data_IF_313398013133
#
_entry.id   IF_313398013133
#
_cell.length_a   1.000
_cell.length_b   1.000
_cell.length_c   1.000
_cell.angle_alpha   90.00
_cell.angle_beta   90.00
_cell.angle_gamma   90.00
#
_symmetry.space_group_name_H-M   'P 1'
#
loop_
_entity.id
_entity.type
_entity.pdbx_description
1 polymer ?
#
# COMPACT_ATOMS: atom_id res chain seq x y z
N UNK A 1 8.08 42.19 14.34
CA UNK A 1 7.19 41.14 14.86
C UNK A 1 6.67 39.55 14.67
N UNK A 2 7.24 38.44 15.19
CA UNK A 2 7.91 37.02 15.14
C UNK A 2 6.80 36.86 14.82
N UNK A 3 6.22 35.77 13.56
CA UNK A 3 5.49 34.26 13.59
C UNK A 3 6.13 33.15 12.35
N UNK A 4 7.30 32.95 12.92
CA UNK A 4 7.91 31.99 11.91
C UNK A 4 9.12 30.63 12.60
N UNK A 5 8.47 30.34 13.85
CA UNK A 5 8.94 29.44 14.81
C UNK A 5 8.38 28.58 15.27
N UNK A 6 6.95 28.23 15.29
CA UNK A 6 6.34 26.89 15.39
C UNK A 6 5.69 25.73 14.32
N UNK A 7 6.44 25.89 12.86
CA UNK A 7 5.84 25.02 12.04
C UNK A 7 7.01 23.89 11.69
N UNK A 8 8.47 24.84 11.90
CA UNK A 8 9.67 23.68 11.70
C UNK A 8 10.06 22.92 12.94
N UNK A 9 9.29 23.28 14.22
CA UNK A 9 9.88 21.67 15.22
C UNK A 9 8.38 20.35 14.96
N UNK A 10 7.66 21.33 14.51
CA UNK A 10 6.27 20.40 14.40
C UNK A 10 6.81 18.88 13.46
N UNK A 11 6.97 20.09 12.17
CA UNK A 11 7.45 18.86 11.04
C UNK A 11 8.81 18.29 11.39
N UNK A 12 9.69 18.58 12.13
CA UNK A 12 10.56 18.33 12.54
C UNK A 12 10.77 16.64 13.25
N UNK A 13 9.42 16.89 14.13
CA UNK A 13 9.08 15.87 15.31
C UNK A 13 7.99 15.37 14.61
N UNK A 14 6.84 15.64 13.26
CA UNK A 14 6.23 14.82 12.63
C UNK A 14 6.83 13.73 11.63
N UNK A 15 8.47 14.32 10.94
CA UNK A 15 9.32 13.85 9.95
C UNK A 15 9.99 12.65 11.04
N UNK A 16 10.49 12.72 12.39
CA UNK A 16 11.55 11.81 12.88
C UNK A 16 10.65 10.59 13.55
N UNK A 17 8.98 10.87 13.79
CA UNK A 17 8.01 9.95 13.71
C UNK A 17 7.28 9.08 12.94
N UNK A 18 7.61 9.65 12.08
CA UNK A 18 7.09 9.38 10.28
C UNK A 18 8.40 7.74 10.17
N UNK A 19 9.10 8.83 10.17
CA UNK A 19 10.73 7.88 9.64
C UNK A 19 10.43 6.67 10.51
N UNK A 20 10.55 6.88 11.73
CA UNK A 20 10.71 5.90 12.84
C UNK A 20 9.41 4.90 12.52
N UNK A 21 8.12 5.52 12.30
CA UNK A 21 6.79 4.45 12.09
C UNK A 21 7.01 3.30 10.79
N UNK A 22 7.74 4.64 9.43
CA UNK A 22 8.15 3.70 8.61
C UNK A 22 9.02 2.19 8.72
N UNK A 23 10.44 2.73 9.16
CA UNK A 23 11.50 1.60 9.76
C UNK A 23 10.76 0.38 10.77
N UNK A 24 10.02 0.83 11.49
CA UNK A 24 8.85 -0.25 12.30
C UNK A 24 7.66 -0.81 11.97
N UNK A 25 7.32 -0.27 10.56
CA UNK A 25 6.39 -0.93 9.89
C UNK A 25 7.27 -2.19 8.78
N UNK A 26 8.53 -1.08 8.37
CA UNK A 26 9.09 -1.99 7.37
C UNK A 26 9.99 -3.47 7.85
N UNK A 27 10.26 -3.13 9.19
CA UNK A 27 10.58 -4.36 10.14
C UNK A 27 9.53 -5.59 10.55
N UNK A 28 8.52 -5.03 11.02
CA UNK A 28 7.14 -6.10 11.01
C UNK A 28 6.84 -6.54 9.95
N UNK A 29 6.71 -5.95 8.41
CA UNK A 29 6.58 -6.40 7.12
C UNK A 29 7.25 -7.42 6.64
N UNK A 30 8.56 -7.01 7.04
CA UNK A 30 10.07 -8.08 6.89
C UNK A 30 10.19 -9.31 7.66
N UNK A 31 9.52 -9.24 8.60
CA UNK A 31 9.36 -10.68 9.43
C UNK A 31 8.16 -11.31 9.17
N UNK A 32 6.94 -10.92 9.14
CA UNK A 32 5.86 -11.52 8.13
C UNK A 32 6.09 -12.09 7.07
N UNK A 33 6.61 -11.68 6.43
CA UNK A 33 6.86 -12.12 5.01
C UNK A 33 8.17 -13.34 5.34
N UNK A 34 9.19 -13.15 5.81
CA UNK A 34 10.34 -14.02 5.99
C UNK A 34 9.58 -15.43 6.89
N UNK A 35 8.38 -14.92 7.48
CA UNK A 35 7.54 -16.07 8.29
C UNK A 35 6.44 -17.08 7.88
N UNK A 36 5.75 -16.33 6.71
CA UNK A 36 5.05 -17.12 5.78
C UNK A 36 6.19 -17.85 4.94
N UNK A 37 6.91 -17.28 4.25
CA UNK A 37 7.57 -18.18 3.44
C UNK A 37 8.12 -19.10 4.10
N UNK A 38 8.71 -19.29 5.10
CA UNK A 38 9.67 -20.09 5.79
C UNK A 38 8.26 -21.16 6.32
N UNK A 39 7.00 -20.63 6.30
CA UNK A 39 5.94 -21.50 7.08
C UNK A 39 5.83 -22.37 5.35
N UNK A 40 5.58 -22.00 4.26
CA UNK A 40 4.85 -22.40 3.11
C UNK A 40 6.13 -23.31 2.41
N UNK A 41 7.50 -22.92 2.17
CA UNK A 41 8.45 -23.49 1.74
C UNK A 41 9.49 -24.36 2.67
N UNK A 42 9.52 -24.51 3.94
CA UNK A 42 10.27 -24.61 4.80
C UNK A 42 11.92 -24.33 4.76
N UNK A 43 11.97 -23.42 3.88
CA UNK A 43 13.54 -22.82 3.50
C UNK A 43 13.40 -21.09 3.54
N UNK A 44 14.84 -20.81 3.85
CA UNK A 44 14.95 -19.32 3.94
C UNK A 44 14.60 -18.41 2.88
N UNK A 45 13.75 -17.41 2.90
CA UNK A 45 13.45 -16.79 1.87
C UNK A 45 14.62 -16.19 0.94
N UNK A 46 14.34 -16.42 -0.21
CA UNK A 46 15.12 -15.63 -1.29
C UNK A 46 14.83 -14.02 -1.07
N UNK A 47 16.29 -13.94 -0.71
CA UNK A 47 15.96 -12.39 0.16
C UNK A 47 16.53 -11.12 -0.77
N UNK A 48 16.18 -11.78 -2.36
CA UNK A 48 16.54 -9.97 -2.97
C UNK A 48 15.88 -10.80 -4.57
N UNK A 49 14.94 -9.91 -4.79
CA UNK A 49 14.14 -9.95 -6.21
C UNK A 49 14.96 -9.10 -7.13
N UNK A 50 15.95 -8.86 -6.98
CA UNK A 50 16.98 -7.88 -7.49
C UNK A 50 18.04 -9.05 -7.18
N UNK A 51 18.36 -10.05 -7.43
CA UNK A 51 19.33 -11.32 -6.95
C UNK A 51 19.39 -11.58 -8.65
N UNK A 52 20.63 -11.43 -9.49
CA UNK A 52 20.51 -11.71 -10.50
C UNK A 52 20.93 -13.43 -11.06
N UNK A 53 20.70 -14.31 -9.84
CA UNK A 53 20.68 -15.26 -10.10
C UNK A 53 19.42 -15.76 -10.06
N UNK A 54 18.10 -15.47 -9.88
CA UNK A 54 17.00 -15.63 -9.99
C UNK A 54 16.62 -15.97 -11.44
N UNK A 55 16.18 -16.42 -11.79
CA UNK A 55 15.72 -16.51 -13.61
C UNK A 55 14.59 -16.41 -13.87
N UNK A 56 14.65 -15.13 -14.84
CA UNK A 56 13.48 -14.17 -15.41
C UNK A 56 12.08 -14.33 -15.04
N UNK A 57 11.41 -16.03 -15.33
CA UNK A 57 10.38 -16.62 -14.99
C UNK A 57 10.31 -17.17 -14.15
N UNK A 58 10.95 -16.74 -13.10
CA UNK A 58 10.56 -17.33 -11.60
C UNK A 58 10.22 -15.67 -10.55
N UNK A 59 11.10 -14.61 -11.42
CA UNK A 59 10.99 -13.38 -11.40
C UNK A 59 9.60 -12.91 -11.44
N UNK A 60 9.13 -13.01 -12.88
CA UNK A 60 7.73 -12.55 -13.62
C UNK A 60 6.69 -13.55 -12.33
N UNK A 61 7.02 -14.83 -12.35
CA UNK A 61 6.23 -15.48 -11.31
C UNK A 61 5.82 -14.79 -9.94
N UNK A 62 6.61 -14.50 -9.30
CA UNK A 62 7.18 -14.04 -7.86
C UNK A 62 6.19 -12.23 -8.16
N UNK A 63 6.77 -11.73 -9.31
CA UNK A 63 5.77 -10.59 -9.32
C UNK A 63 4.37 -10.52 -9.59
N UNK A 64 3.85 -11.40 -10.20
CA UNK A 64 2.77 -11.29 -10.72
C UNK A 64 1.92 -12.07 -9.08
N UNK A 65 2.22 -13.04 -8.65
CA UNK A 65 1.63 -13.32 -7.74
C UNK A 65 1.84 -12.52 -6.48
N UNK A 66 2.90 -11.29 -6.57
CA UNK A 66 2.67 -10.25 -5.62
C UNK A 66 2.34 -9.65 -5.80
N UNK A 67 2.43 -8.78 -7.17
CA UNK A 67 1.23 -7.76 -7.60
C UNK A 67 0.11 -7.74 -7.22
N UNK A 68 -0.61 -9.31 -7.72
CA UNK A 68 -2.02 -9.53 -7.64
C UNK A 68 -2.50 -9.29 -5.73
N UNK A 69 -1.49 -9.63 -4.94
CA UNK A 69 -2.03 -9.71 -3.87
C UNK A 69 -2.02 -8.38 -3.09
N UNK A 70 -1.06 -7.67 -3.40
CA UNK A 70 -1.25 -6.54 -2.84
C UNK A 70 -2.06 -5.49 -3.50
N UNK A 71 -2.43 -5.97 -5.19
CA UNK A 71 -3.61 -5.10 -5.46
C UNK A 71 -4.88 -5.59 -5.06
N UNK A 72 -4.61 -6.63 -4.20
CA UNK A 72 -6.06 -6.81 -3.83
C UNK A 72 -6.28 -6.36 -2.55
N UNK A 73 -5.01 -6.90 -1.69
CA UNK A 73 -4.88 -6.19 0.05
C UNK A 73 -5.43 -4.50 -0.09
N UNK A 74 -4.52 -3.55 -1.05
CA UNK A 74 -5.16 -2.38 -1.24
C UNK A 74 -6.65 -2.18 -1.71
N UNK A 75 -7.24 -2.75 -2.44
CA UNK A 75 -8.77 -2.69 -2.93
C UNK A 75 -9.42 -2.92 -1.38
N UNK A 76 -9.17 -3.63 -0.81
CA UNK A 76 -9.55 -4.13 0.73
C UNK A 76 -9.83 -3.17 1.55
N UNK A 77 -8.24 -3.04 1.47
CA UNK A 77 -8.11 -1.72 2.40
C UNK A 77 -8.82 -0.58 1.97
N UNK A 78 -8.47 0.19 1.03
CA UNK A 78 -9.41 1.07 0.42
C UNK A 78 -11.16 1.06 0.89
N UNK A 79 -11.72 -0.25 0.45
CA UNK A 79 -12.85 -0.19 0.69
C UNK A 79 -13.26 -0.19 2.04
N UNK A 80 -12.47 -1.14 2.84
CA UNK A 80 -12.74 -0.85 4.15
C UNK A 80 -12.22 0.72 5.39
N UNK A 81 -11.59 1.51 4.81
CA UNK A 81 -11.14 2.75 5.10
C UNK A 81 -12.61 3.70 4.65
N UNK A 82 -13.50 3.71 3.52
CA UNK A 82 -14.49 4.21 3.00
C UNK A 82 -15.70 3.65 3.62
N UNK A 83 -15.45 2.24 4.45
CA UNK A 83 -17.34 1.80 4.99
C UNK A 83 -16.61 2.76 6.08
N UNK A 84 -15.32 2.71 6.85
CA UNK A 84 -14.89 3.03 8.30
C UNK A 84 -15.44 4.45 8.70
N UNK A 85 -15.01 5.33 7.88
CA UNK A 85 -15.26 6.50 7.47
C UNK A 85 -16.68 6.60 7.27
N UNK A 86 -17.92 6.15 5.83
CA UNK A 86 -18.63 6.72 5.92
C UNK A 86 -20.01 5.84 7.40
N UNK A 87 -19.01 4.91 7.99
CA UNK A 87 -19.84 4.64 9.84
C UNK A 87 -19.77 5.91 10.38
N UNK A 88 -18.45 6.10 10.72
CA UNK A 88 -17.82 7.05 11.62
C UNK A 88 -18.05 8.75 11.35
N UNK A 89 -18.46 8.88 9.95
CA UNK A 89 -18.28 10.26 10.24
C UNK A 89 -20.33 10.74 9.50
N UNK A 90 -20.86 9.54 9.36
CA UNK A 90 -22.38 9.39 8.67
C UNK A 90 -22.89 9.63 7.40
N UNK A 91 -21.52 11.08 6.95
CA UNK A 91 -21.99 11.25 5.77
C UNK A 91 -20.78 11.20 4.16
N UNK A 92 -20.96 10.61 3.41
CA UNK A 92 -20.33 9.89 2.30
C UNK A 92 -19.41 11.28 2.15
N UNK A 93 -17.99 11.12 1.62
CA UNK A 93 -17.48 12.69 1.61
C UNK A 93 -17.41 12.64 0.14
N UNK A 94 -17.73 13.73 -0.50
CA UNK A 94 -18.34 13.72 -2.09
C UNK A 94 -17.01 13.32 -3.08
N UNK A 95 -16.30 13.00 -2.52
CA UNK A 95 -15.68 12.10 -3.75
C UNK A 95 -15.87 10.74 -4.33
N UNK A 96 -16.59 10.43 -3.29
CA UNK A 96 -17.22 8.96 -3.61
C UNK A 96 -18.94 8.65 -4.30
N UNK A 97 -19.47 10.32 -4.27
CA UNK A 97 -20.50 10.39 -5.27
C UNK A 97 -19.95 9.89 -6.88
N UNK A 98 -20.64 8.20 -6.72
CA UNK A 98 -20.58 7.53 -8.23
C UNK A 98 -20.63 8.41 -9.50
N UNK A 99 -19.44 9.11 -9.83
CA UNK A 99 -19.03 9.71 -10.87
C UNK A 99 -19.40 9.72 -12.08
N UNK A 100 -21.04 9.14 -12.48
CA UNK A 100 -22.22 8.87 -13.39
C UNK A 100 -21.01 7.87 -14.60
N UNK A 101 -20.07 7.54 -14.44
CA UNK A 101 -19.02 6.56 -15.11
C UNK A 101 -20.06 5.16 -15.06
N UNK A 102 -21.27 5.36 -15.65
CA UNK A 102 -21.23 3.85 -16.16
C UNK A 102 -20.49 2.97 -17.13
N UNK A 103 -19.37 2.41 -17.01
CA UNK A 103 -18.43 1.56 -17.55
C UNK A 103 -19.42 1.06 -18.74
N UNK A 104 -20.53 0.85 -18.69
CA UNK A 104 -21.47 0.47 -19.68
C UNK A 104 -21.89 1.48 -20.59
N UNK A 105 -22.13 2.42 -20.55
CA UNK A 105 -22.21 3.59 -21.62
C UNK A 105 -20.85 4.81 -21.61
N UNK A 106 -20.00 4.58 -21.54
CA UNK A 106 -18.63 4.76 -22.06
C UNK A 106 -18.48 4.62 -23.36
N UNK A 107 -18.36 5.60 -24.10
CA UNK A 107 -18.09 5.47 -25.92
C UNK A 107 -16.63 5.23 -25.62
N UNK A 108 -16.28 4.00 -26.02
CA UNK A 108 -14.86 3.57 -26.10
C UNK A 108 -14.54 4.54 -27.05
N UNK A 109 -13.05 4.63 -27.13
CA UNK A 109 -12.23 5.77 -27.67
C UNK A 109 -11.88 5.48 -29.27
N UNK A 110 -12.72 5.92 -30.33
CA UNK A 110 -12.58 5.74 -31.60
C UNK A 110 -11.32 6.05 -31.97
N UNK A 111 -10.27 5.05 -32.72
CA UNK A 111 -9.30 5.15 -33.09
C UNK A 111 -9.27 5.89 -34.74
#
# INVERSE_FOLDING_TARGET
>A
MAKKSSADSNSKVYSALSLVAALGAASVVKKALNTSWRAATGKNPPANPADPDVSIGEAIMWATLSGTLIGVARMLATRRAAHYYARSTGHLPGQLKKDGQDASRAPAPES
#
